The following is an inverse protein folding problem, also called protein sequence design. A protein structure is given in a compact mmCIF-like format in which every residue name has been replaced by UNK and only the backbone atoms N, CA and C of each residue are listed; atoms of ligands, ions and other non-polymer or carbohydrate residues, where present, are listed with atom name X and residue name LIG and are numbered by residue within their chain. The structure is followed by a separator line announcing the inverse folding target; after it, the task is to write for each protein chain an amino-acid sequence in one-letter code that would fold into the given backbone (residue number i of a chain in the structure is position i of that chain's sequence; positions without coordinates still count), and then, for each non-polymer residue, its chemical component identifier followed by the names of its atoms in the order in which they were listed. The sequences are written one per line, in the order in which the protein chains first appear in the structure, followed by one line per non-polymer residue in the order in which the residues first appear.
data_IF_966949576354
#
_entry.id   IF_966949576354
#
_cell.length_a   1.000
_cell.length_b   1.000
_cell.length_c   1.000
_cell.angle_alpha   90.00
_cell.angle_beta   90.00
_cell.angle_gamma   90.00
#
_symmetry.space_group_name_H-M   'P 1'
#
loop_
_entity.id
_entity.type
_entity.pdbx_description
1 polymer ?
#
# COMPACT_ATOMS: atom_id res chain seq x y z
N UNK A 1 -31.61 -22.99 3.44
CA UNK A 1 -31.04 -21.99 2.34
C UNK A 1 -29.73 -22.08 1.50
N UNK A 2 -29.73 -22.21 0.30
CA UNK A 2 -28.18 -23.39 -0.50
C UNK A 2 -27.11 -22.53 0.03
N UNK A 3 -26.49 -23.49 0.60
CA UNK A 3 -24.68 -22.90 0.34
C UNK A 3 -24.41 -22.41 -0.94
N UNK A 4 -24.68 -21.17 -1.16
CA UNK A 4 -24.20 -20.22 -2.45
C UNK A 4 -22.85 -20.62 -2.42
N UNK A 5 -21.62 -21.29 -3.72
CA UNK A 5 -20.65 -21.82 -3.67
C UNK A 5 -19.63 -20.12 -3.62
N UNK A 6 -18.43 -20.53 -3.47
CA UNK A 6 -18.12 -19.31 -3.05
C UNK A 6 -17.55 -18.37 -4.58
N UNK A 7 -17.26 -19.19 -5.46
CA UNK A 7 -16.87 -18.75 -6.82
C UNK A 7 -18.23 -17.60 -7.36
N UNK A 8 -19.20 -18.60 -6.86
CA UNK A 8 -20.74 -17.64 -7.47
C UNK A 8 -20.72 -16.25 -6.86
N UNK A 9 -20.51 -16.52 -5.45
CA UNK A 9 -20.32 -14.88 -4.86
C UNK A 9 -19.36 -14.00 -5.45
N UNK A 10 -18.04 -14.57 -5.67
CA UNK A 10 -16.91 -13.89 -6.36
C UNK A 10 -17.43 -12.99 -7.48
N UNK A 11 -17.86 -14.26 -8.49
CA UNK A 11 -18.67 -13.45 -9.55
C UNK A 11 -19.32 -12.60 -9.54
N UNK A 12 -20.22 -12.88 -8.47
CA UNK A 12 -21.54 -11.34 -8.19
C UNK A 12 -20.69 -10.58 -8.02
N UNK A 13 -19.43 -10.67 -7.57
CA UNK A 13 -18.73 -9.37 -6.26
C UNK A 13 -18.30 -8.25 -7.53
N UNK A 14 -17.50 -9.44 -8.66
CA UNK A 14 -16.68 -8.75 -9.85
C UNK A 14 -17.67 -8.02 -10.20
N UNK A 15 -19.35 -8.73 -10.97
CA UNK A 15 -20.08 -8.20 -11.63
C UNK A 15 -20.73 -6.69 -10.84
N UNK A 16 -20.85 -6.98 -9.94
CA UNK A 16 -21.32 -5.44 -9.00
C UNK A 16 -20.19 -4.05 -9.53
N UNK A 17 -18.57 -4.77 -8.97
CA UNK A 17 -17.11 -3.78 -9.25
C UNK A 17 -17.78 -3.31 -10.55
N UNK A 18 -18.01 -4.30 -11.59
CA UNK A 18 -17.96 -3.66 -13.19
C UNK A 18 -19.06 -3.10 -13.51
N UNK A 19 -20.48 -3.06 -12.79
CA UNK A 19 -21.28 -2.04 -13.13
C UNK A 19 -21.79 -0.90 -12.06
N UNK A 20 -20.90 -0.71 -10.65
CA UNK A 20 -19.77 0.08 -10.22
C UNK A 20 -19.68 1.34 -10.82
N UNK A 21 -18.75 0.34 -11.89
CA UNK A 21 -17.74 1.59 -12.93
C UNK A 21 -16.52 1.38 -12.72
N UNK A 22 -16.19 0.26 -12.43
CA UNK A 22 -14.54 -0.40 -12.31
C UNK A 22 -14.70 -1.81 -13.65
N UNK A 23 -14.48 -1.19 -14.78
CA UNK A 23 -14.03 -2.66 -15.05
C UNK A 23 -12.84 -3.14 -15.71
N UNK A 24 -11.73 -2.14 -14.83
CA UNK A 24 -10.94 -3.07 -15.36
C UNK A 24 -10.46 -4.29 -13.95
N UNK A 25 -10.83 -5.67 -13.97
CA UNK A 25 -10.60 -6.33 -13.24
C UNK A 25 -9.99 -7.75 -13.47
N UNK A 26 -9.34 -8.62 -12.81
CA UNK A 26 -8.53 -9.40 -13.10
C UNK A 26 -8.96 -10.48 -11.55
N UNK A 27 -9.30 -11.78 -11.89
CA UNK A 27 -9.77 -12.67 -10.79
C UNK A 27 -8.52 -13.56 -10.47
N UNK A 28 -7.55 -13.78 -9.38
CA UNK A 28 -6.47 -14.74 -9.09
C UNK A 28 -7.08 -15.68 -8.16
N UNK A 29 -7.07 -16.85 -8.09
CA UNK A 29 -6.90 -17.75 -6.83
C UNK A 29 -5.48 -17.86 -6.21
N UNK A 30 -5.43 -17.57 -4.95
CA UNK A 30 -3.86 -17.68 -4.50
C UNK A 30 -4.14 -18.92 -3.96
N UNK A 31 -3.21 -19.33 -3.34
CA UNK A 31 -2.61 -20.80 -2.52
C UNK A 31 -3.07 -20.35 -1.05
N UNK A 32 -3.95 -21.68 -0.56
CA UNK A 32 -4.35 -20.89 1.07
C UNK A 32 -2.81 -20.86 2.01
N UNK A 33 -2.61 -19.58 2.35
CA UNK A 33 -1.66 -19.47 3.38
C UNK A 33 -1.29 -21.31 4.01
N UNK A 34 0.03 -21.19 3.92
CA UNK A 34 0.79 -22.44 4.78
C UNK A 34 0.58 -22.46 6.21
N UNK A 35 -0.49 -23.36 6.81
CA UNK A 35 -0.76 -23.74 8.11
C UNK A 35 0.47 -24.56 8.77
N UNK A 36 0.48 -23.54 9.95
CA UNK A 36 1.72 -24.21 11.05
C UNK A 36 1.45 -25.38 11.45
N UNK A 37 1.77 -26.07 10.47
CA UNK A 37 1.97 -27.90 11.14
C UNK A 37 1.13 -29.00 10.34
N UNK A 38 0.78 -28.76 9.27
CA UNK A 38 -0.60 -29.78 8.86
C UNK A 38 0.13 -30.31 7.64
N UNK A 39 -0.45 -31.93 8.20
CA UNK A 39 -0.01 -33.05 7.23
C UNK A 39 -0.84 -32.99 5.34
N UNK A 40 0.31 -32.98 4.71
CA UNK A 40 0.51 -32.35 3.34
C UNK A 40 -0.02 -33.67 2.57
N UNK A 41 -0.93 -34.18 2.84
CA UNK A 41 -1.76 -35.89 2.58
C UNK A 41 -2.70 -35.52 1.82
N UNK A 42 -3.78 -34.09 2.30
CA UNK A 42 -5.10 -33.12 1.94
C UNK A 42 -5.28 -32.15 0.46
N UNK A 43 -5.65 -32.65 -0.48
CA UNK A 43 -6.00 -31.25 -1.64
C UNK A 43 -6.45 -29.86 -0.51
N UNK A 44 -5.92 -28.86 -0.53
CA UNK A 44 -6.21 -27.69 0.22
C UNK A 44 -7.85 -27.25 -0.62
N UNK A 45 -8.48 -26.86 0.94
CA UNK A 45 -10.12 -26.80 0.98
C UNK A 45 -9.97 -25.55 0.33
N UNK A 46 -9.62 -25.08 -1.08
CA UNK A 46 -10.08 -23.95 -1.87
C UNK A 46 -9.23 -22.81 -1.36
N UNK A 47 -8.82 -22.10 -2.64
CA UNK A 47 -7.85 -21.65 -2.52
C UNK A 47 -8.59 -19.52 -2.41
N UNK A 48 -7.37 -18.68 -1.61
CA UNK A 48 -7.98 -17.60 -1.19
C UNK A 48 -8.51 -17.29 -2.91
N UNK A 49 -9.59 -16.48 -2.85
CA UNK A 49 -10.17 -15.74 -4.39
C UNK A 49 -10.32 -14.08 -4.42
N UNK A 50 -9.16 -13.52 -4.80
CA UNK A 50 -9.21 -12.00 -5.04
C UNK A 50 -9.47 -11.47 -6.65
N UNK A 51 -10.15 -10.49 -6.76
CA UNK A 51 -10.35 -9.73 -7.44
C UNK A 51 -9.55 -8.29 -7.31
N UNK A 52 -8.69 -8.34 -8.23
CA UNK A 52 -7.79 -7.10 -8.27
C UNK A 52 -8.46 -6.19 -9.01
N UNK A 53 -8.33 -4.76 -8.99
CA UNK A 53 -9.33 -3.60 -9.44
C UNK A 53 -7.92 -2.71 -9.81
N UNK A 54 -8.15 -2.26 -10.57
CA UNK A 54 -6.72 -1.40 -11.19
C UNK A 54 -7.55 -0.11 -12.02
N UNK A 55 -7.20 1.18 -11.72
CA UNK A 55 -7.91 2.41 -11.59
C UNK A 55 -7.18 3.11 -12.33
N UNK A 56 -7.45 3.77 -13.66
CA UNK A 56 -6.70 4.79 -13.73
C UNK A 56 -6.39 6.22 -12.98
N UNK A 57 -7.60 6.44 -11.93
CA UNK A 57 -7.30 7.77 -10.92
C UNK A 57 -7.23 7.04 -9.69
N UNK A 58 -6.77 7.57 -8.81
CA UNK A 58 -6.83 7.37 -7.21
C UNK A 58 -6.41 6.13 -7.06
N UNK A 59 -6.43 5.65 -6.00
CA UNK A 59 -5.48 4.44 -5.58
C UNK A 59 -6.56 3.17 -5.92
N UNK A 60 -5.76 2.37 -6.30
CA UNK A 60 -6.15 0.71 -6.96
C UNK A 60 -6.24 -0.11 -5.60
N UNK A 61 -7.69 -0.86 -5.72
CA UNK A 61 -8.06 -1.59 -4.80
C UNK A 61 -7.88 -3.06 -4.84
N UNK A 62 -8.43 -3.83 -4.04
CA UNK A 62 -8.81 -5.67 -4.51
C UNK A 62 -9.57 -5.94 -3.56
N UNK A 63 -10.65 -7.02 -3.85
CA UNK A 63 -11.66 -7.34 -3.44
C UNK A 63 -11.03 -9.06 -3.27
N UNK A 64 -11.16 -9.30 -1.26
CA UNK A 64 -10.48 -10.62 -1.11
C UNK A 64 -11.89 -11.23 -0.49
N UNK A 65 -11.77 -12.39 -1.06
CA UNK A 65 -13.09 -13.36 -0.57
C UNK A 65 -12.49 -14.85 -0.20
N UNK A 66 -12.51 -15.10 1.17
CA UNK A 66 -11.47 -16.12 1.72
C UNK A 66 -12.98 -17.51 1.87
N UNK A 67 -12.96 -18.46 1.79
CA UNK A 67 -13.75 -19.19 2.26
C UNK A 67 -14.55 -19.80 3.27
N UNK A 68 -13.57 -19.64 4.63
CA UNK A 68 -13.90 -19.91 5.75
C UNK A 68 -14.41 -18.49 6.48
N UNK A 69 -13.99 -17.48 6.10
CA UNK A 69 -14.10 -16.51 6.75
C UNK A 69 -15.19 -15.40 6.89
N UNK A 70 -16.66 -15.85 6.21
CA UNK A 70 -17.95 -15.66 5.91
C UNK A 70 -18.02 -14.19 6.36
N UNK A 71 -16.79 -13.21 4.99
CA UNK A 71 -16.66 -12.32 4.98
C UNK A 71 -16.09 -11.38 3.38
N UNK A 72 -16.35 -10.59 3.24
CA UNK A 72 -15.60 -9.90 2.41
C UNK A 72 -14.52 -8.78 2.73
N UNK A 73 -13.47 -8.80 2.21
CA UNK A 73 -12.81 -7.75 2.65
C UNK A 73 -12.09 -6.66 1.07
N UNK A 74 -12.23 -5.36 1.38
CA UNK A 74 -12.20 -4.59 0.70
C UNK A 74 -10.22 -4.03 1.26
N UNK A 75 -9.40 -3.83 0.23
CA UNK A 75 -8.26 -3.25 0.53
C UNK A 75 -7.14 -2.50 -0.39
N UNK A 76 -6.89 -1.52 0.01
CA UNK A 76 -6.12 -1.10 -0.35
C UNK A 76 -4.36 -0.60 0.20
N UNK A 77 -3.31 -0.91 -1.08
CA UNK A 77 -1.90 -0.87 -0.60
C UNK A 77 -1.36 0.02 -0.94
N UNK A 78 -0.31 0.94 -0.55
CA UNK A 78 0.44 1.76 -0.61
C UNK A 78 1.74 1.91 -0.39
N UNK A 79 2.87 1.09 -1.21
CA UNK A 79 4.34 0.92 -0.97
C UNK A 79 4.78 2.58 -1.34
N UNK A 80 5.11 2.97 -0.29
CA UNK A 80 6.03 4.40 -0.34
C UNK A 80 6.89 4.35 -0.80
N UNK A 81 7.77 2.59 -0.51
CA UNK A 81 9.14 3.17 -1.13
C UNK A 81 9.19 2.84 -2.24
N UNK A 82 8.06 2.53 -3.23
CA UNK A 82 8.24 2.25 -4.46
C UNK A 82 8.47 4.00 -5.20
N UNK A 83 7.39 4.05 -4.47
CA UNK A 83 7.40 6.07 -5.06
C UNK A 83 8.66 6.62 -4.78
N UNK A 84 9.75 6.23 -3.67
CA UNK A 84 10.40 6.56 -3.45
C UNK A 84 11.93 6.59 -4.05
N UNK A 85 11.87 5.08 -4.49
CA UNK A 85 12.90 4.16 -5.28
C UNK A 85 12.76 5.34 -6.70
N UNK A 86 11.41 5.46 -7.07
CA UNK A 86 11.32 6.34 -8.95
C UNK A 86 12.02 7.25 -8.77
N UNK A 87 11.36 7.97 -7.77
CA UNK A 87 11.79 9.09 -7.25
C UNK A 87 13.72 9.63 -7.22
N UNK A 88 14.21 8.48 -7.27
CA UNK A 88 15.75 8.64 -6.43
C UNK A 88 16.43 7.98 -8.28
N UNK A 89 17.71 8.59 -8.40
CA UNK A 89 18.47 8.85 -9.32
C UNK A 89 19.84 7.46 -8.79
N UNK A 90 19.88 6.84 -9.59
CA UNK A 90 21.04 5.91 -9.32
C UNK A 90 22.44 6.28 -8.20
N UNK A 91 22.73 7.22 -8.93
CA UNK A 91 23.60 8.16 -7.98
C UNK A 91 23.42 8.76 -7.02
N UNK A 92 22.26 9.28 -6.75
CA UNK A 92 21.74 9.55 -5.74
C UNK A 92 21.25 8.85 -4.97
N UNK A 93 20.92 7.15 -4.81
CA UNK A 93 20.68 6.27 -4.02
C UNK A 93 21.84 6.18 -3.19
N UNK A 94 22.93 5.64 -4.10
CA UNK A 94 24.20 5.27 -3.22
C UNK A 94 24.82 6.67 -2.15
N UNK A 95 24.58 7.74 -2.18
CA UNK A 95 24.81 8.52 -1.51
C UNK A 95 23.73 8.15 0.07
N UNK A 96 22.58 7.60 0.21
CA UNK A 96 21.97 6.93 1.26
C UNK A 96 22.86 5.65 1.46
N UNK A 97 23.49 4.62 0.88
CA UNK A 97 23.33 3.47 1.37
C UNK A 97 24.85 3.30 1.55
N UNK A 98 25.03 2.57 2.92
CA UNK A 98 26.21 2.49 3.23
C UNK A 98 27.04 1.45 2.34
N UNK A 99 29.01 1.82 1.93
CA UNK A 99 29.71 0.72 1.84
C UNK A 99 29.21 -0.67 1.91
N UNK A 100 29.02 -1.00 3.06
CA UNK A 100 28.76 -2.41 3.72
C UNK A 100 27.99 -2.84 3.48
N UNK A 101 26.88 -2.07 2.57
CA UNK A 101 24.92 -2.85 2.21
C UNK A 101 25.01 -2.56 0.68
N UNK A 102 26.07 -2.04 0.15
CA UNK A 102 26.34 -2.27 -1.31
C UNK A 102 26.97 -3.29 -1.61
N UNK A 103 28.24 -3.51 -0.83
CA UNK A 103 28.93 -4.52 -1.56
C UNK A 103 27.96 -6.32 -1.23
N UNK A 104 27.39 -6.78 -0.07
CA UNK A 104 26.52 -7.55 0.40
C UNK A 104 25.03 -7.21 1.25
N UNK A 105 24.07 -7.11 0.74
CA UNK A 105 22.63 -7.02 1.56
C UNK A 105 22.72 -8.15 2.71
N UNK A 106 22.44 -7.42 3.82
CA UNK A 106 22.96 -8.70 4.83
C UNK A 106 21.45 -9.44 4.61
N UNK A 107 21.30 -10.24 5.40
CA UNK A 107 20.01 -11.09 5.48
C UNK A 107 18.57 -10.68 6.04
N UNK A 108 18.97 -10.08 6.97
CA UNK A 108 18.06 -9.54 7.74
C UNK A 108 17.51 -7.90 7.33
N UNK A 109 18.42 -7.68 6.59
CA UNK A 109 17.66 -6.27 5.89
C UNK A 109 16.18 -6.54 5.10
N UNK A 110 15.44 -5.76 5.39
CA UNK A 110 13.66 -5.15 4.58
C UNK A 110 13.67 -5.71 3.56
N UNK A 111 14.22 -5.31 3.21
CA UNK A 111 14.37 -5.18 1.01
C UNK A 111 14.27 -6.45 1.02
N UNK A 112 14.56 -7.47 0.88
CA UNK A 112 14.64 -8.67 0.96
C UNK A 112 13.67 -9.60 1.51
N UNK A 113 12.53 -9.14 1.57
CA UNK A 113 11.13 -9.16 2.05
C UNK A 113 10.51 -8.54 1.02
N UNK A 114 10.68 -7.49 0.43
CA UNK A 114 9.94 -6.88 -0.37
C UNK A 114 10.32 -7.27 -2.01
N UNK A 115 11.16 -7.21 -2.37
CA UNK A 115 11.86 -8.06 -3.83
C UNK A 115 12.09 -9.28 -3.76
N UNK A 116 10.84 -9.24 -4.57
CA UNK A 116 11.31 -10.89 -5.12
C UNK A 116 12.68 -11.55 -5.62
N UNK A 117 13.24 -12.82 -5.47
CA UNK A 117 14.39 -12.70 -5.96
C UNK A 117 15.02 -12.09 -7.21
N UNK A 118 14.18 -12.23 -8.25
CA UNK A 118 15.14 -11.95 -9.73
C UNK A 118 14.79 -10.52 -9.60
N UNK A 119 13.89 -9.40 -8.85
CA UNK A 119 14.06 -7.59 -8.89
C UNK A 119 15.31 -7.84 -8.28
N UNK A 120 16.10 -8.16 -7.11
CA UNK A 120 17.59 -8.09 -7.15
C UNK A 120 18.64 -8.22 -8.38
N UNK A 121 18.05 -8.60 -9.09
CA UNK A 121 19.22 -8.94 -10.40
C UNK A 121 19.09 -7.59 -11.28
N UNK A 122 18.11 -6.68 -11.40
CA UNK A 122 18.53 -5.73 -12.13
C UNK A 122 19.39 -4.63 -10.64
N UNK A 123 20.37 -3.95 -11.44
CA UNK A 123 21.44 -2.88 -10.21
C UNK A 123 21.03 -1.73 -10.18
N UNK A 124 20.34 -1.10 -11.07
CA UNK A 124 19.57 0.18 -11.12
C UNK A 124 18.14 0.25 -10.08
N UNK A 125 17.34 -0.74 -10.21
CA UNK A 125 16.53 -0.98 -9.55
C UNK A 125 16.48 -1.34 -8.08
N UNK A 126 17.64 -2.24 -8.15
CA UNK A 126 18.09 -2.64 -6.74
C UNK A 126 19.18 -1.37 -6.12
N UNK A 127 20.04 -0.32 -6.32
CA UNK A 127 20.32 0.38 -5.83
C UNK A 127 19.35 1.39 -5.48
N UNK A 128 18.25 1.90 -6.20
CA UNK A 128 17.05 2.50 -5.91
C UNK A 128 16.44 1.95 -4.91
N UNK A 129 15.79 1.55 -4.67
CA UNK A 129 14.99 0.46 -3.87
C UNK A 129 15.83 -0.08 -2.31
N UNK A 130 16.80 0.20 -2.40
CA UNK A 130 18.15 0.12 -1.40
C UNK A 130 18.10 1.72 -0.66
N UNK A 131 18.41 2.57 -1.76
CA UNK A 131 18.55 3.85 -1.27
C UNK A 131 17.49 4.07 -0.59
N UNK A 132 16.06 4.18 -1.03
CA UNK A 132 14.56 3.85 -0.60
C UNK A 132 14.29 3.87 1.01
N UNK A 133 14.67 2.50 1.06
CA UNK A 133 14.83 1.94 2.71
C UNK A 133 15.75 2.75 3.45
N UNK A 134 17.28 2.96 3.10
CA UNK A 134 17.96 4.02 4.28
C UNK A 134 17.52 5.37 4.34
N UNK A 135 16.91 6.05 3.03
CA UNK A 135 16.47 7.01 3.32
C UNK A 135 15.18 7.21 4.30
N UNK A 136 14.60 6.33 4.55
CA UNK A 136 13.56 6.17 5.34
C UNK A 136 13.80 5.72 7.16
N UNK A 137 15.28 5.10 7.36
CA UNK A 137 15.81 4.92 8.14
C UNK A 137 16.76 6.09 8.83
N UNK A 138 16.89 7.10 8.02
CA UNK A 138 17.85 8.28 8.42
C UNK A 138 16.84 9.51 8.97
N UNK A 139 15.25 9.04 8.78
CA UNK A 139 14.40 9.93 9.20
C UNK A 139 14.22 10.40 10.71
N UNK A 140 14.32 11.29 11.58
CA UNK A 140 14.46 12.06 12.97
C UNK A 140 13.09 10.89 13.61
N UNK A 141 13.16 10.86 14.94
CA UNK A 141 12.54 9.56 15.33
C UNK A 141 11.48 10.47 15.68
N UNK A 142 10.97 11.96 15.89
CA UNK A 142 9.91 12.73 16.17
C UNK A 142 9.05 12.58 14.73
N UNK A 143 9.73 12.94 14.03
CA UNK A 143 9.11 12.73 12.36
C UNK A 143 8.47 11.71 12.27
N UNK A 144 9.49 10.77 12.41
CA UNK A 144 8.78 9.01 12.73
C UNK A 144 6.97 8.67 12.90
N UNK A 145 7.12 9.55 14.33
CA UNK A 145 6.18 9.14 15.09
C UNK A 145 5.06 9.89 14.89
N UNK A 146 5.81 10.98 14.36
CA UNK A 146 4.33 11.84 14.04
C UNK A 146 3.76 11.50 12.18
N UNK A 147 4.45 11.01 11.84
CA UNK A 147 4.29 10.27 10.23
C UNK A 147 2.85 8.82 10.83
N UNK A 148 3.39 8.34 11.77
CA UNK A 148 2.82 7.05 12.44
C UNK A 148 1.08 7.85 12.83
N UNK A 149 1.41 9.03 13.66
CA UNK A 149 0.63 8.85 14.49
C UNK A 149 -0.50 9.79 13.56
N UNK A 150 -0.15 10.84 12.28
CA UNK A 150 -1.11 11.00 11.32
C UNK A 150 -1.64 10.40 10.84
N UNK A 151 -1.32 9.25 10.14
CA UNK A 151 -1.08 8.47 9.52
C UNK A 151 -2.76 7.26 10.05
N UNK A 152 -2.62 6.85 11.36
CA UNK A 152 -3.30 6.44 12.49
C UNK A 152 -4.52 7.51 12.70
N UNK A 153 -4.66 8.30 12.48
CA UNK A 153 -5.24 9.61 12.50
C UNK A 153 -6.11 9.67 11.34
N UNK A 154 -5.72 9.43 10.15
CA UNK A 154 -6.53 9.73 8.72
C UNK A 154 -7.33 8.39 8.75
N UNK A 155 -6.73 7.20 9.09
CA UNK A 155 -7.57 6.01 8.94
C UNK A 155 -8.34 5.66 10.12
N UNK A 156 -8.51 6.31 10.91
CA UNK A 156 -9.70 5.90 12.54
C UNK A 156 -10.76 6.70 12.30
N UNK A 157 -10.61 8.29 11.46
CA UNK A 157 -11.68 9.22 11.02
C UNK A 157 -12.02 8.80 9.91
N UNK A 158 -11.38 7.66 9.00
CA UNK A 158 -12.54 7.48 7.84
C UNK A 158 -13.08 5.35 8.50
N UNK A 159 -13.02 5.46 9.49
CA UNK A 159 -13.18 3.88 9.94
C UNK A 159 -12.78 2.91 9.09
N UNK A 160 -11.80 2.90 8.90
CA UNK A 160 -11.02 1.75 8.25
C UNK A 160 -9.99 1.47 9.06
N UNK A 161 -10.05 -0.11 8.97
CA UNK A 161 -8.91 -0.96 9.39
C UNK A 161 -7.87 -0.86 8.79
N UNK A 162 -6.69 -0.38 9.73
CA UNK A 162 -5.31 -0.39 8.98
C UNK A 162 -4.12 -0.63 9.11
N UNK A 163 -2.95 -1.38 8.53
CA UNK A 163 -1.76 -1.39 8.99
C UNK A 163 -0.99 -0.17 8.53
N UNK A 164 0.04 0.01 9.18
CA UNK A 164 1.59 1.24 8.74
C UNK A 164 2.47 0.02 9.03
N UNK A 165 3.27 -0.19 7.57
CA UNK A 165 4.91 -0.98 8.28
C UNK A 165 5.71 -0.02 7.66
N UNK A 166 6.64 -0.57 8.97
CA UNK A 166 8.09 0.00 9.29
C UNK A 166 8.90 -0.87 8.54
N UNK A 167 9.94 -1.14 7.72
CA UNK A 167 10.99 -1.37 7.20
C UNK A 167 11.51 -2.76 8.93
N UNK A 168 11.82 -1.37 10.03
CA UNK A 168 12.50 -1.95 11.10
C UNK A 168 11.91 -1.19 12.55
N UNK A 169 11.77 -1.31 13.58
CA UNK A 169 11.35 -0.34 14.73
C UNK A 169 12.44 1.63 14.72
N UNK A 170 13.45 1.14 13.54
CA UNK A 170 14.20 2.49 13.90
C UNK A 170 13.89 3.00 12.18
N UNK A 171 13.22 3.06 11.12
CA UNK A 171 13.03 3.33 10.44
C UNK A 171 10.87 4.40 10.00
N UNK A 172 11.04 4.58 9.31
CA UNK A 172 9.96 5.57 8.92
C UNK A 172 8.97 4.67 8.12
N UNK A 173 7.56 4.88 8.30
CA UNK A 173 6.92 3.97 7.48
C UNK A 173 7.42 3.69 5.74
N UNK A 174 7.00 2.47 5.41
CA UNK A 174 7.58 2.46 4.32
C UNK A 174 6.30 1.85 3.31
N UNK A 175 5.03 1.62 3.70
CA UNK A 175 4.35 1.32 3.40
C UNK A 175 3.01 1.68 4.19
N UNK A 176 1.48 2.05 4.26
CA UNK A 176 0.33 1.31 4.45
C UNK A 176 -0.34 0.19 3.67
N UNK A 177 -1.53 0.00 4.82
CA UNK A 177 -2.52 -0.89 4.35
C UNK A 177 -3.70 -0.71 5.05
N UNK A 178 -4.86 -0.05 4.18
CA UNK A 178 -6.03 -0.04 4.74
C UNK A 178 -7.26 -0.83 4.05
N UNK A 179 -7.61 -1.55 5.27
CA UNK A 179 -9.40 -2.05 4.48
C UNK A 179 -10.79 -2.47 5.49
N UNK A 180 -11.22 -2.97 4.87
CA UNK A 180 -12.60 -2.44 5.35
C UNK A 180 -13.33 -4.09 5.08
N UNK A 181 -14.01 -4.43 6.19
CA UNK A 181 -14.30 -6.25 6.12
C UNK A 181 -16.06 -5.48 6.17
N UNK A 182 -16.40 -6.81 4.60
CA UNK A 182 -17.92 -6.99 4.37
C UNK A 182 -18.85 -7.91 4.84
N UNK A 183 -20.00 -7.87 5.61
CA UNK A 183 -20.30 -9.58 5.98
C UNK A 183 -21.76 -9.45 5.22
N UNK A 184 -21.78 -10.48 4.19
CA UNK A 184 -22.78 -10.68 3.29
C UNK A 184 -23.56 -10.99 3.47
N UNK A 185 -24.19 -11.74 4.46
CA UNK A 185 -25.56 -12.69 4.77
C UNK A 185 -26.14 -11.58 5.88
N UNK A 186 -25.97 -10.30 5.88
CA UNK A 186 -26.55 -9.18 6.24
C UNK A 186 -27.53 -8.85 5.03
N UNK A 187 -29.37 -8.75 5.74
CA UNK A 187 -29.92 -8.73 4.89
C UNK A 187 -30.11 -6.73 4.48
N UNK A 188 -29.33 -6.54 4.34
CA UNK A 188 -28.48 -5.09 3.78
C UNK A 188 -27.38 -5.34 2.60
N UNK A 189 -26.93 -6.48 1.91
CA UNK A 189 -26.09 -6.59 1.29
C UNK A 189 -26.24 -6.08 -0.21
N UNK A 190 -25.42 -4.76 -0.64
CA UNK A 190 -26.39 -4.40 -1.95
C UNK A 190 -25.63 -3.88 -2.77
N UNK A 191 -25.71 -3.31 -3.97
CA UNK A 191 -24.90 -2.71 -5.21
C UNK A 191 -24.16 -1.28 -4.14
N UNK A 192 -25.08 -0.81 -3.33
CA UNK A 192 -24.80 0.67 -2.38
C UNK A 192 -23.78 0.26 -1.19
N UNK A 193 -23.97 -0.76 -0.93
CA UNK A 193 -23.12 -1.09 0.44
C UNK A 193 -21.60 -1.19 -0.14
N UNK A 194 -21.32 -2.01 -1.06
CA UNK A 194 -20.17 -2.55 -1.44
C UNK A 194 -19.72 -1.23 -2.12
N UNK A 195 -20.36 -0.09 -2.53
CA UNK A 195 -19.87 1.21 -3.79
C UNK A 195 -19.11 1.88 -2.26
N UNK A 196 -20.55 1.92 -0.88
CA UNK A 196 -19.56 3.14 -0.29
C UNK A 196 -18.67 2.23 0.91
N UNK A 197 -18.14 0.67 1.15
CA UNK A 197 -17.09 0.27 1.22
C UNK A 197 -16.23 0.84 0.58
N UNK A 198 -16.00 0.12 -0.84
CA UNK A 198 -14.97 0.91 -2.05
C UNK A 198 -14.47 2.36 -1.65
N UNK A 199 -15.55 3.01 -1.60
CA UNK A 199 -15.21 4.71 -2.00
C UNK A 199 -14.24 4.75 -0.77
N UNK A 200 -14.82 4.37 1.04
CA UNK A 200 -14.39 4.68 1.92
C UNK A 200 -12.71 3.90 2.19
N UNK A 201 -12.30 2.88 1.60
CA UNK A 201 -11.09 2.48 1.28
C UNK A 201 -10.55 3.19 0.49
N UNK A 202 -10.62 3.53 -0.57
CA UNK A 202 -9.97 4.83 -1.45
C UNK A 202 -10.18 5.77 -1.20
N UNK A 203 -11.01 6.30 -0.40
CA UNK A 203 -10.92 7.86 -0.07
C UNK A 203 -9.76 7.93 1.72
N UNK A 204 -9.52 6.80 1.87
CA UNK A 204 -8.74 6.45 3.36
C UNK A 204 -7.28 6.28 2.69
N UNK A 205 -6.87 5.62 1.83
CA UNK A 205 -6.32 5.15 0.96
C UNK A 205 -5.53 6.75 0.17
N UNK A 206 -6.00 7.31 -0.09
CA UNK A 206 -6.17 8.35 -1.12
C UNK A 206 -5.29 9.59 -0.70
N UNK A 207 -5.59 9.71 0.76
CA UNK A 207 -5.43 10.58 1.93
C UNK A 207 -4.65 10.43 2.37
N UNK A 208 -4.20 9.05 2.93
CA UNK A 208 -3.22 8.51 3.21
C UNK A 208 -1.34 8.99 2.24
N UNK A 209 -1.68 8.14 1.14
CA UNK A 209 -1.34 8.13 -0.35
C UNK A 209 -0.26 10.09 -0.17
N UNK A 210 -1.56 11.06 -0.16
CA UNK A 210 -1.53 12.09 -0.45
C UNK A 210 -0.24 12.98 0.67
N UNK A 211 -0.79 12.31 2.02
CA UNK A 211 0.26 12.48 3.15
C UNK A 211 1.61 12.20 3.40
N UNK A 212 2.04 11.38 2.97
CA UNK A 212 3.03 10.63 2.86
C UNK A 212 3.99 11.20 1.43
N UNK A 213 3.14 12.00 0.22
CA UNK A 213 4.09 11.98 -0.61
C UNK A 213 4.09 13.41 -0.28
N UNK A 214 3.48 14.29 0.24
CA UNK A 214 3.61 15.71 0.93
C UNK A 214 5.08 15.22 1.71
N UNK A 215 4.98 14.56 2.83
CA UNK A 215 5.81 14.55 3.86
C UNK A 215 7.36 14.52 3.18
N UNK A 216 7.18 13.59 2.12
CA UNK A 216 8.52 13.21 1.24
C UNK A 216 9.09 13.77 -0.06
N UNK A 217 8.24 15.19 0.18
CA UNK A 217 8.34 15.60 -1.43
C UNK A 217 8.20 14.99 -2.81
N UNK A 218 7.85 14.39 -2.63
CA UNK A 218 7.08 13.29 -4.07
C UNK A 218 5.72 13.94 -4.96
N UNK A 219 5.93 14.16 -5.99
CA UNK A 219 5.24 15.85 -6.63
C UNK A 219 3.73 14.84 -6.48
N UNK A 220 2.73 15.56 -5.89
CA UNK A 220 1.36 15.04 -5.56
C UNK A 220 0.94 15.93 -7.42
N UNK A 221 0.52 14.93 -8.18
CA UNK A 221 -0.48 14.62 -9.14
C UNK A 221 -2.04 14.81 -8.37
N UNK A 222 -2.47 16.03 -8.50
CA UNK A 222 -4.06 16.31 -8.39
C UNK A 222 -4.82 16.33 -9.18
N UNK A 223 -4.16 15.72 -10.73
CA UNK A 223 -5.44 15.82 -11.76
C UNK A 223 -6.69 14.30 -11.59
N UNK A 224 -6.37 13.36 -10.46
CA UNK A 224 -6.99 12.59 -10.41
C UNK A 224 -7.91 12.63 -8.73
N UNK A 225 -8.49 13.24 -8.43
CA UNK A 225 -8.54 13.57 -6.90
C UNK A 225 -10.46 12.83 -7.06
N UNK A 226 -10.59 12.06 -6.49
CA UNK A 226 -11.72 11.22 -6.10
C UNK A 226 -13.21 11.57 -5.56
N UNK A 227 -12.90 12.86 -5.24
CA UNK A 227 -13.80 13.29 -5.17
C UNK A 227 -14.00 14.78 -4.49
N UNK A 228 -14.65 16.13 -4.56
CA UNK A 228 -14.62 17.32 -4.54
C UNK A 228 -14.70 17.77 -3.45
N UNK A 229 -13.95 19.34 -3.07
CA UNK A 229 -13.87 20.10 -2.18
C UNK A 229 -13.87 19.44 -0.81
N UNK A 230 -12.93 18.96 -0.29
CA UNK A 230 -13.27 18.47 1.80
C UNK A 230 -12.12 19.39 2.05
N UNK A 231 -12.61 20.82 2.51
CA UNK A 231 -11.91 21.91 3.52
C UNK A 231 -11.21 21.14 4.17
N UNK A 232 -10.56 19.90 4.38
CA UNK A 232 -9.80 19.15 5.30
C UNK A 232 -8.42 18.53 4.73
N UNK A 233 -6.89 19.87 4.27
CA UNK A 233 -6.24 19.00 3.98
C UNK A 233 -5.12 19.27 5.40
N UNK A 234 -4.64 18.20 5.75
CA UNK A 234 -3.77 17.60 6.79
C UNK A 234 -3.35 18.55 7.13
N UNK A 235 -2.70 19.13 7.94
CA UNK A 235 -1.66 20.52 8.11
C UNK A 235 0.08 19.40 7.82
N UNK A 236 0.65 20.06 7.06
CA UNK A 236 1.79 19.31 6.56
C UNK A 236 2.69 19.21 7.97
N UNK A 237 3.16 17.82 7.97
CA UNK A 237 4.63 17.48 8.63
C UNK A 237 5.54 18.95 8.76
N UNK A 238 6.50 19.61 9.64
CA UNK A 238 7.36 20.27 9.36
C UNK A 238 8.38 19.72 8.10
N UNK A 239 9.04 20.32 7.39
CA UNK A 239 9.70 19.87 6.16
C UNK A 239 11.02 18.53 6.16
N UNK A 240 10.97 17.74 5.98
CA UNK A 240 11.71 16.67 5.82
C UNK A 240 12.51 17.72 4.79
N UNK A 241 13.56 18.01 5.02
CA UNK A 241 14.84 18.57 4.17
C UNK A 241 14.43 17.89 2.77
N UNK A 242 14.27 18.98 1.82
CA UNK A 242 13.78 18.47 0.40
C UNK A 242 15.13 17.97 -0.28
N UNK A 243 15.33 16.99 -1.61
CA UNK A 243 16.15 16.39 -2.21
C UNK A 243 16.24 17.31 -3.02
N UNK A 244 15.80 18.31 -3.25
CA UNK A 244 16.39 19.50 -4.23
C UNK A 244 17.38 20.59 -3.89
N UNK A 245 17.59 20.14 -2.77
CA UNK A 245 18.60 21.36 -2.30
C UNK A 245 20.03 21.72 -1.93
N UNK A 246 20.57 20.60 -2.98
CA UNK A 246 21.89 20.19 -2.96
C UNK A 246 23.06 20.24 -4.18
N UNK A 247 22.33 21.40 -4.61
CA UNK A 247 23.10 22.00 -6.14
C UNK A 247 22.60 23.41 -5.85
N UNK A 248 24.00 23.77 -5.40
CA UNK A 248 24.14 25.07 -5.26
C UNK A 248 26.10 25.71 -5.10
N UNK A 249 26.81 25.28 -5.79
CA UNK A 249 28.28 26.45 -5.45
C UNK A 249 28.18 27.25 -6.12
N UNK A 250 28.46 28.20 -5.72
CA UNK A 250 29.09 29.25 -6.00
C UNK A 250 28.12 30.81 -5.17
N UNK A 251 29.12 31.50 -4.64
CA UNK A 251 29.02 32.76 -3.69
C UNK A 251 28.32 33.98 -4.36
N UNK A 252 28.87 35.48 -3.57
CA UNK A 252 30.01 36.21 -2.95
C UNK A 252 29.20 36.94 -1.86
N UNK A 253 29.85 38.23 -1.93
CA UNK A 253 31.03 38.99 -2.09
C UNK A 253 32.34 38.38 -0.77
#
# INVERSE_FOLDING_TARGET
MGNLELADVVDTVEECVQGIGYPNTEQIELPPPPEEGEDRSRPPESGMQVIIVDVETGPSFTVIAKPETEYFKIQSTYPLWQDLAEALTPDAAKEFIPDEIQADIPEDHPIRSELAKGALEDEEHRLRALGAFELLRRVDLDIRKDLVYQLSRIFTRAEVKHFVGSPDSEAAPHEFIVEYKIFPYSDQFGYRELNDAIERVRMAAQRGTLYLRYAFNLGVDLEGSTAGEIDSNPDPPGEIQSLEDRDGVNGPP
#
